data_IF_924980558044
#
_entry.id   IF_924980558044
#
_cell.length_a   1.000
_cell.length_b   1.000
_cell.length_c   1.000
_cell.angle_alpha   90.00
_cell.angle_beta   90.00
_cell.angle_gamma   90.00
#
_symmetry.space_group_name_H-M   'P 1'
#
loop_
_entity.id
_entity.type
_entity.pdbx_description
1 polymer ?
#
# COMPACT_ATOMS: atom_id res chain seq x y z
N UNK A 1 -10.27 -11.10 10.00
CA UNK A 1 -8.54 -10.58 10.72
C UNK A 1 -8.38 -9.39 11.19
N UNK A 2 -8.61 -8.63 12.29
CA UNK A 2 -7.85 -7.40 12.23
C UNK A 2 -6.72 -7.59 12.42
N UNK A 3 -6.00 -6.66 11.25
CA UNK A 3 -4.07 -7.15 11.05
C UNK A 3 -4.02 -6.05 12.78
N UNK A 4 -3.84 -6.98 13.92
CA UNK A 4 -2.66 -6.67 15.01
C UNK A 4 -1.26 -6.23 14.57
N UNK A 5 -1.11 -5.62 14.31
CA UNK A 5 0.87 -5.61 14.40
C UNK A 5 1.67 -5.72 15.67
N UNK A 6 2.98 -5.94 15.39
CA UNK A 6 3.26 -5.83 16.45
C UNK A 6 3.34 -4.78 17.81
N UNK A 7 2.36 -5.37 18.34
CA UNK A 7 2.05 -4.34 19.59
C UNK A 7 1.93 -2.94 19.96
N UNK A 8 1.94 -1.96 19.10
CA UNK A 8 1.92 -0.24 19.42
C UNK A 8 1.36 0.57 18.01
N UNK A 9 0.73 0.03 17.18
CA UNK A 9 0.10 1.01 16.34
C UNK A 9 -1.67 1.39 16.61
N UNK A 10 -2.17 0.72 17.60
CA UNK A 10 -3.57 1.36 18.02
C UNK A 10 -3.61 2.57 18.49
N UNK A 11 -2.35 3.38 18.81
CA UNK A 11 -2.46 4.30 19.55
C UNK A 11 -2.00 5.70 18.55
N UNK A 12 -3.63 6.39 18.33
CA UNK A 12 -2.97 7.53 17.78
C UNK A 12 -3.29 8.33 18.72
N UNK A 13 -2.44 9.25 18.57
CA UNK A 13 -2.71 11.19 19.17
C UNK A 13 -3.71 11.86 18.61
N UNK A 14 -4.43 11.68 17.74
CA UNK A 14 -5.60 12.40 16.95
C UNK A 14 -6.77 10.85 16.21
N UNK A 15 -7.88 11.46 16.48
CA UNK A 15 -8.48 11.31 15.68
C UNK A 15 -8.64 10.98 13.98
N UNK A 16 -7.76 11.70 13.25
CA UNK A 16 -7.38 11.88 12.10
C UNK A 16 -6.24 10.61 11.36
N UNK A 17 -5.88 10.22 12.32
CA UNK A 17 -4.56 9.88 12.34
C UNK A 17 -4.96 8.49 13.13
N UNK A 18 -5.87 8.15 13.70
CA UNK A 18 -6.79 7.08 13.87
C UNK A 18 -7.52 6.72 12.88
N UNK A 19 -8.11 7.23 11.85
CA UNK A 19 -8.56 7.57 10.50
C UNK A 19 -7.90 6.91 9.05
N UNK A 20 -6.81 7.76 9.33
CA UNK A 20 -5.77 6.94 8.61
C UNK A 20 -5.16 5.99 8.42
N UNK A 21 -4.89 5.64 9.70
CA UNK A 21 -4.08 4.18 10.15
C UNK A 21 -5.30 2.84 9.42
N UNK A 22 -6.86 3.34 10.19
CA UNK A 22 -7.12 2.41 9.57
C UNK A 22 -7.14 2.24 8.30
N UNK A 23 -7.53 3.12 7.41
CA UNK A 23 -7.72 3.34 5.68
C UNK A 23 -6.46 2.65 5.47
N UNK A 24 -5.28 2.29 5.99
CA UNK A 24 -3.76 1.53 5.80
C UNK A 24 -3.99 0.47 6.03
N UNK A 25 -4.41 0.15 7.25
CA UNK A 25 -4.38 -1.50 7.79
C UNK A 25 -5.74 -1.90 7.20
N UNK A 26 -7.01 -1.63 6.42
CA UNK A 26 -7.36 -2.31 5.58
C UNK A 26 -6.71 -2.25 4.47
N UNK A 27 -6.31 -1.39 3.05
CA UNK A 27 -5.61 -1.41 2.44
C UNK A 27 -4.00 -3.01 2.61
N UNK A 28 -3.69 -3.12 3.93
CA UNK A 28 -2.86 -4.23 3.91
C UNK A 28 -3.48 -5.13 3.98
N UNK A 29 -4.53 -5.65 4.73
CA UNK A 29 -5.40 -6.33 4.38
C UNK A 29 -6.00 -6.96 3.12
N UNK A 30 -6.42 -5.99 1.97
CA UNK A 30 -6.46 -6.15 0.55
C UNK A 30 -5.68 -6.62 0.08
N UNK A 31 -4.29 -5.95 0.22
CA UNK A 31 -2.99 -6.63 -0.51
C UNK A 31 -2.64 -8.35 -0.15
N UNK A 32 -2.77 -8.86 1.10
CA UNK A 32 -3.15 -9.84 1.18
C UNK A 32 -3.92 -11.04 0.69
N UNK A 33 -5.55 -10.07 0.91
CA UNK A 33 -6.20 -11.19 0.48
C UNK A 33 -6.12 -11.25 -0.86
N UNK A 34 -5.73 -10.28 -1.74
CA UNK A 34 -5.08 -10.59 -3.22
C UNK A 34 -4.13 -11.20 -3.47
N UNK A 35 -3.13 -11.62 -2.18
CA UNK A 35 -1.79 -12.27 -2.49
C UNK A 35 -0.74 -11.27 -3.10
N UNK A 36 -0.71 -9.90 -3.02
CA UNK A 36 0.12 -9.41 -3.31
C UNK A 36 0.92 -8.92 -2.27
N UNK A 37 2.27 -8.80 -2.20
CA UNK A 37 3.08 -8.22 -1.20
C UNK A 37 2.97 -6.88 -0.76
N UNK A 38 2.43 -6.51 0.59
CA UNK A 38 1.75 -5.51 0.85
C UNK A 38 3.37 -4.00 0.89
N UNK A 39 4.45 -4.58 0.63
CA UNK A 39 5.57 -3.94 0.84
C UNK A 39 5.44 -3.41 -0.31
N UNK A 40 6.20 -4.10 -1.31
CA UNK A 40 6.08 -3.68 -2.96
C UNK A 40 5.18 -3.07 -3.71
N UNK A 41 3.78 -3.51 -3.23
CA UNK A 41 2.33 -2.90 -3.64
C UNK A 41 2.35 -1.14 -3.16
N UNK A 42 2.64 -0.91 -2.03
CA UNK A 42 2.72 0.57 -1.13
C UNK A 42 3.91 1.29 -1.55
N UNK A 43 5.54 0.77 -1.80
CA UNK A 43 6.62 1.55 -2.60
C UNK A 43 5.66 2.04 -3.80
N UNK A 44 5.99 0.77 -4.61
CA UNK A 44 5.27 1.52 -6.43
C UNK A 44 4.13 2.33 -6.34
N UNK A 45 3.45 2.19 -5.49
CA UNK A 45 2.08 2.82 -5.47
C UNK A 45 2.25 4.10 -5.04
N UNK A 46 3.08 4.19 -4.20
CA UNK A 46 3.56 5.87 -3.42
C UNK A 46 4.28 6.68 -4.19
N UNK A 47 5.60 5.92 -5.00
CA UNK A 47 5.64 6.69 -5.92
C UNK A 47 4.81 6.82 -7.22
N UNK A 48 4.11 6.23 -7.72
CA UNK A 48 3.19 6.01 -8.83
C UNK A 48 2.17 7.22 -8.77
N UNK A 49 1.81 7.34 -7.33
CA UNK A 49 0.64 8.32 -7.10
C UNK A 49 0.89 9.65 -8.16
N UNK A 50 1.98 10.34 -7.72
CA UNK A 50 2.83 11.59 -8.27
C UNK A 50 2.32 11.73 -9.40
N UNK A 51 2.85 10.41 -10.82
CA UNK A 51 3.01 10.32 -11.90
C UNK A 51 1.41 9.73 -12.46
N UNK A 52 0.41 8.91 -12.17
CA UNK A 52 -0.73 8.78 -12.53
C UNK A 52 -1.82 9.04 -12.63
N UNK A 53 -2.56 9.58 -13.49
CA UNK A 53 -3.83 10.50 -13.82
C UNK A 53 -4.92 9.50 -12.58
N UNK A 54 -5.47 11.39 -11.98
CA UNK A 54 -5.87 10.81 -10.97
C UNK A 54 -7.78 9.92 -11.70
N UNK A 55 -7.67 9.84 -12.95
CA UNK A 55 -8.77 9.47 -13.43
C UNK A 55 -9.19 7.72 -13.43
N UNK A 56 -7.95 7.46 -13.09
CA UNK A 56 -7.40 6.20 -13.22
C UNK A 56 -6.87 5.26 -12.01
N UNK A 57 -7.25 6.30 -11.21
CA UNK A 57 -6.61 5.74 -9.42
C UNK A 57 -7.41 4.16 -9.25
N UNK A 58 -8.41 3.74 -10.04
CA UNK A 58 -8.76 2.75 -9.42
C UNK A 58 -7.69 0.79 -10.32
N UNK A 59 -7.02 1.94 -11.35
CA UNK A 59 -5.40 0.64 -11.62
C UNK A 59 -4.19 0.69 -10.81
N UNK A 60 -4.50 1.38 -9.53
CA UNK A 60 -3.37 1.37 -8.65
C UNK A 60 -4.18 0.41 -7.19
N UNK A 61 -6.04 0.20 -7.45
CA UNK A 61 -6.02 -0.84 -6.16
C UNK A 61 -4.84 -2.05 -6.47
N UNK A 62 -4.83 -2.97 -5.24
CA UNK A 62 -4.43 -4.15 -5.05
C UNK A 62 -4.70 -5.40 -6.00
N UNK A 63 -5.63 -5.25 -6.69
CA UNK A 63 -6.24 -6.41 -7.38
C UNK A 63 -5.46 -6.02 -9.01
N UNK A 64 -6.13 -4.70 -9.42
CA UNK A 64 -5.95 -4.39 -11.00
C UNK A 64 -3.86 -3.83 -10.82
N UNK A 65 -3.33 -3.53 -10.06
CA UNK A 65 -2.25 -3.67 -9.56
C UNK A 65 -0.98 -4.60 -9.91
N UNK A 66 -2.30 -5.51 -9.51
CA UNK A 66 -1.34 -6.89 -9.73
C UNK A 66 -0.81 -7.00 -10.99
N UNK A 67 -2.35 -7.00 -12.15
CA UNK A 67 -2.02 -7.73 -13.45
C UNK A 67 -1.61 -6.34 -14.50
N UNK A 68 -1.20 -5.40 -13.80
CA UNK A 68 -0.57 -4.43 -14.88
C UNK A 68 0.64 -3.68 -13.75
N UNK A 69 1.22 -3.90 -12.83
CA UNK A 69 2.52 -3.62 -12.76
C UNK A 69 3.47 -4.44 -11.99
N UNK A 70 3.27 -5.54 -11.80
CA UNK A 70 3.79 -6.45 -10.98
C UNK A 70 5.08 -6.60 -11.66
N UNK A 71 4.90 -6.69 -13.14
CA UNK A 71 6.13 -7.07 -14.28
C UNK A 71 7.14 -5.71 -14.26
N UNK A 72 6.60 -4.11 -13.80
CA UNK A 72 7.16 -3.06 -14.16
C UNK A 72 6.89 -2.33 -12.59
N UNK A 73 7.08 -2.66 -11.47
CA UNK A 73 6.99 -2.53 -9.97
C UNK A 73 8.59 -1.61 -9.74
N UNK A 74 8.19 0.13 -9.34
CA UNK A 74 8.91 0.30 -8.68
C UNK A 74 9.52 0.39 -7.61
N UNK A 75 10.84 0.24 -7.36
CA UNK A 75 11.07 -0.11 -6.05
C UNK A 75 11.71 1.33 -5.38
N UNK A 76 12.07 0.66 -3.92
CA UNK A 76 12.86 1.54 -3.13
C UNK A 76 14.10 1.67 -3.48
N UNK A 77 15.08 3.27 -3.08
CA UNK A 77 16.52 3.34 -3.43
C UNK A 77 17.17 2.43 -2.90
N UNK A 78 16.95 2.03 -1.58
CA UNK A 78 17.54 1.13 -0.50
C UNK A 78 17.34 -0.43 -1.49
N UNK A 79 16.82 -0.98 -2.48
CA UNK A 79 16.57 -2.23 -3.56
C UNK A 79 18.41 -1.82 -3.85
N UNK A 80 18.68 -0.36 -4.74
CA UNK A 80 19.52 0.11 -5.60
C UNK A 80 20.76 -0.40 -5.08
N UNK A 81 20.83 0.20 -3.87
CA UNK A 81 22.48 -0.17 -2.63
C UNK A 81 22.34 -1.15 -2.68
N UNK A 82 22.37 -2.52 -3.09
CA UNK A 82 22.42 -3.84 -3.41
C UNK A 82 23.67 -4.24 -3.55
#
# INVERSE_FOLDING_TARGET
>A
VIPMGRKNYLFCWSELGAEQLGILQSLMVTCRLQGVNPYHYLVDVLQRVALHPAKDVLDLTPRVWKEKFTDKKLTSDLDKMG
#
